data_IF_495244257174
#
_entry.id   IF_495244257174
#
_cell.length_a   1.000
_cell.length_b   1.000
_cell.length_c   1.000
_cell.angle_alpha   90.00
_cell.angle_beta   90.00
_cell.angle_gamma   90.00
#
_symmetry.space_group_name_H-M   'P 1'
#
loop_
_entity.id
_entity.type
_entity.pdbx_description
1 polymer ?
#
# COMPACT_ATOMS: atom_id res chain seq x y z
N UNK A 1 -20.57 -55.39 -18.26
CA UNK A 1 -20.35 -54.06 -17.16
C UNK A 1 -19.31 -53.89 -16.57
N UNK A 2 -18.23 -52.92 -16.68
CA UNK A 2 -16.92 -52.67 -15.95
C UNK A 2 -17.22 -51.42 -16.26
N UNK A 3 -17.47 -50.58 -15.02
CA UNK A 3 -17.35 -49.46 -14.68
C UNK A 3 -15.89 -48.60 -14.14
N UNK A 4 -15.28 -47.55 -15.36
CA UNK A 4 -14.11 -47.28 -14.80
C UNK A 4 -14.57 -45.92 -13.88
N UNK A 5 -12.99 -45.73 -13.49
CA UNK A 5 -13.03 -44.31 -12.65
C UNK A 5 -12.74 -44.18 -11.25
N UNK A 6 -12.12 -43.88 -10.58
CA UNK A 6 -12.03 -43.23 -9.24
C UNK A 6 -10.41 -42.84 -9.56
N UNK A 7 -10.11 -41.34 -9.59
CA UNK A 7 -8.65 -40.87 -9.57
C UNK A 7 -8.77 -39.45 -9.87
N UNK A 8 -7.95 -38.96 -9.15
CA UNK A 8 -8.48 -37.28 -8.39
C UNK A 8 -8.41 -36.30 -9.22
N UNK A 9 -9.51 -35.40 -9.21
CA UNK A 9 -9.08 -33.62 -9.68
C UNK A 9 -10.03 -33.22 -8.87
N UNK A 10 -9.75 -32.62 -7.48
CA UNK A 10 -9.73 -31.59 -6.90
C UNK A 10 -8.93 -30.11 -7.40
N UNK A 11 -10.24 -30.07 -8.71
CA UNK A 11 -10.17 -28.62 -9.17
C UNK A 11 -10.66 -27.52 -8.19
N UNK A 12 -10.12 -26.91 -7.85
CA UNK A 12 -10.02 -25.63 -7.27
C UNK A 12 -11.14 -24.53 -7.82
N UNK A 13 -12.59 -24.48 -8.22
CA UNK A 13 -13.30 -23.60 -8.70
C UNK A 13 -12.70 -22.35 -7.60
N UNK A 14 -11.68 -21.60 -8.19
CA UNK A 14 -11.69 -20.35 -7.93
C UNK A 14 -13.56 -19.38 -8.35
N UNK A 15 -14.05 -19.04 -8.26
CA UNK A 15 -15.26 -18.39 -9.29
C UNK A 15 -15.18 -17.05 -8.13
N UNK A 16 -14.11 -16.63 -9.59
CA UNK A 16 -14.01 -15.15 -9.29
C UNK A 16 -15.38 -14.32 -9.85
N UNK A 17 -15.99 -14.11 -9.23
CA UNK A 17 -17.23 -13.29 -9.22
C UNK A 17 -16.43 -11.59 -9.61
N UNK A 18 -16.36 -11.24 -11.04
CA UNK A 18 -15.91 -10.15 -11.52
C UNK A 18 -17.70 -9.14 -11.01
N UNK A 19 -17.26 -8.77 -9.64
CA UNK A 19 -17.81 -7.36 -9.83
C UNK A 19 -17.51 -6.19 -10.65
N UNK A 20 -18.03 -5.49 -11.65
CA UNK A 20 -18.01 -4.65 -11.70
C UNK A 20 -16.30 -3.41 -11.30
N UNK A 21 -15.28 -3.48 -11.91
CA UNK A 21 -14.49 -2.61 -11.39
C UNK A 21 -13.86 -2.18 -9.98
N UNK A 22 -13.07 -3.24 -9.68
CA UNK A 22 -11.87 -3.01 -8.22
C UNK A 22 -11.41 -1.29 -8.73
N UNK A 23 -11.89 -0.97 -7.37
CA UNK A 23 -11.46 0.53 -8.03
C UNK A 23 -9.83 0.29 -6.80
N UNK A 24 -9.70 -0.44 -6.19
CA UNK A 24 -8.40 -0.67 -6.28
C UNK A 24 -7.54 -1.21 -7.53
N UNK A 25 -6.67 -0.21 -8.06
CA UNK A 25 -5.85 -0.77 -9.22
C UNK A 25 -4.47 -0.86 -9.34
N UNK A 26 -3.99 -2.16 -9.68
CA UNK A 26 -2.55 -2.19 -9.63
C UNK A 26 -1.68 -1.22 -10.74
N UNK A 27 -0.49 -0.85 -10.07
CA UNK A 27 0.30 0.08 -10.85
C UNK A 27 0.53 -0.78 -11.94
N UNK A 28 1.21 0.08 -13.12
CA UNK A 28 1.54 -0.40 -14.30
C UNK A 28 2.30 -0.97 -14.72
N UNK A 29 2.45 -2.55 -14.93
CA UNK A 29 3.82 -3.19 -14.98
C UNK A 29 4.76 -3.09 -14.23
N UNK A 30 3.99 -3.26 -12.74
CA UNK A 30 4.75 -3.41 -11.67
C UNK A 30 5.40 -4.72 -10.99
N UNK A 31 6.72 -5.19 -10.95
CA UNK A 31 6.81 -6.05 -9.89
C UNK A 31 7.41 -5.65 -8.43
N UNK A 32 6.33 -6.04 -7.21
CA UNK A 32 6.78 -5.65 -6.07
C UNK A 32 8.25 -6.67 -5.71
N UNK A 33 9.21 -5.36 -5.11
CA UNK A 33 10.45 -5.91 -4.74
C UNK A 33 10.10 -6.73 -3.26
N UNK A 34 10.61 -7.85 -2.84
CA UNK A 34 10.22 -8.12 -1.73
C UNK A 34 11.29 -9.02 -0.99
N UNK A 35 12.13 -8.41 -0.04
CA UNK A 35 13.14 -8.93 0.31
C UNK A 35 12.58 -10.65 1.76
N UNK A 36 13.12 -11.15 1.87
CA UNK A 36 13.34 -12.14 2.75
C UNK A 36 13.61 -11.29 4.35
N UNK A 37 12.36 -11.63 5.29
CA UNK A 37 12.57 -11.03 6.98
C UNK A 37 11.87 -9.40 6.67
N UNK A 38 12.26 -8.34 6.81
CA UNK A 38 11.50 -6.53 6.97
C UNK A 38 11.30 -6.47 5.48
N UNK A 39 10.32 -5.94 5.50
CA UNK A 39 9.66 -4.93 4.18
C UNK A 39 8.79 -3.83 4.97
N UNK A 40 8.90 -2.31 3.76
CA UNK A 40 8.05 -1.57 4.44
C UNK A 40 7.09 -1.64 3.83
N UNK A 41 5.60 -1.01 4.19
CA UNK A 41 4.69 -0.78 3.85
C UNK A 41 4.40 0.69 4.00
N UNK A 42 3.95 1.87 2.93
CA UNK A 42 4.15 3.05 3.21
C UNK A 42 2.69 3.36 2.44
N UNK A 43 1.62 4.12 3.04
CA UNK A 43 0.41 4.07 2.50
C UNK A 43 -0.08 5.78 2.60
N UNK A 44 -0.63 6.42 1.57
CA UNK A 44 -1.12 7.84 1.66
C UNK A 44 -2.47 7.76 2.09
N UNK A 45 -3.54 7.83 2.83
CA UNK A 45 -4.89 7.80 2.46
C UNK A 45 -5.50 9.08 2.66
N UNK A 46 -6.13 9.44 1.82
CA UNK A 46 -6.86 10.52 1.04
C UNK A 46 -8.13 11.17 1.19
N UNK A 47 -8.69 12.04 1.19
CA UNK A 47 -10.19 12.55 1.22
C UNK A 47 -10.29 13.36 0.28
N UNK A 48 -11.41 13.28 -0.16
CA UNK A 48 -12.32 13.98 -1.36
C UNK A 48 -11.84 15.39 -1.38
N UNK A 49 -11.97 15.97 -0.14
CA UNK A 49 -11.63 17.67 0.19
C UNK A 49 -10.97 17.53 1.18
N UNK A 50 -10.12 18.86 1.43
CA UNK A 50 -9.56 19.34 2.76
C UNK A 50 -10.32 19.71 4.30
N UNK A 51 -12.09 19.04 3.97
CA UNK A 51 -12.52 19.31 5.35
C UNK A 51 -13.61 18.14 5.58
N UNK A 52 -13.10 16.97 4.92
CA UNK A 52 -13.40 15.77 5.19
C UNK A 52 -13.64 15.18 6.93
N UNK A 53 -14.16 14.73 7.59
CA UNK A 53 -14.00 13.90 8.30
C UNK A 53 -14.02 12.53 8.56
N UNK A 54 -14.24 11.78 7.59
CA UNK A 54 -14.54 10.40 7.47
C UNK A 54 -13.82 9.34 7.15
N UNK A 55 -12.38 10.01 6.92
CA UNK A 55 -10.95 9.40 6.37
C UNK A 55 -10.74 8.06 7.27
N UNK A 56 -10.86 7.23 6.19
CA UNK A 56 -10.23 5.67 6.62
C UNK A 56 -9.12 4.83 5.93
N UNK A 57 -8.38 4.19 6.62
CA UNK A 57 -7.37 3.41 5.81
C UNK A 57 -7.19 2.29 6.78
N UNK A 58 -6.90 1.31 5.95
CA UNK A 58 -7.14 -0.38 6.62
C UNK A 58 -6.20 -1.05 5.40
N UNK A 59 -5.33 -1.54 5.96
CA UNK A 59 -4.38 -2.61 4.72
C UNK A 59 -3.80 -3.77 4.86
N UNK A 60 -4.48 -4.59 4.06
CA UNK A 60 -4.15 -6.23 4.54
C UNK A 60 -2.99 -6.46 3.16
N UNK A 61 -1.95 -7.30 4.09
CA UNK A 61 -1.09 -8.03 3.26
C UNK A 61 -0.86 -9.62 2.76
N UNK A 62 -1.19 -10.31 2.01
CA UNK A 62 -1.13 -11.50 2.40
C UNK A 62 0.07 -12.23 0.77
N UNK A 63 1.05 -13.23 1.64
CA UNK A 63 2.10 -13.29 0.89
C UNK A 63 2.09 -15.19 1.06
N UNK A 64 1.81 -15.54 -0.33
CA UNK A 64 1.27 -16.82 -0.14
C UNK A 64 -0.14 -17.18 0.39
N UNK A 65 -0.05 -18.07 1.57
CA UNK A 65 -1.26 -17.95 2.49
C UNK A 65 -1.36 -17.54 4.15
N UNK A 66 0.05 -16.73 4.16
CA UNK A 66 0.09 -15.82 6.00
C UNK A 66 -0.20 -14.56 5.24
N UNK A 67 -0.96 -14.22 6.56
CA UNK A 67 -1.36 -12.64 6.31
C UNK A 67 -0.57 -12.23 6.89
N UNK A 68 0.17 -11.14 6.43
CA UNK A 68 1.65 -10.98 7.54
C UNK A 68 1.77 -9.23 7.49
N UNK A 69 0.17 -8.45 7.21
CA UNK A 69 0.03 -7.18 7.55
C UNK A 69 -1.61 -7.23 7.96
N UNK A 70 -2.44 -6.35 8.58
CA UNK A 70 -3.98 -6.40 8.54
C UNK A 70 -4.04 -5.50 9.51
N UNK A 71 -5.59 -5.10 9.79
CA UNK A 71 -6.05 -3.73 10.98
C UNK A 71 -5.43 -3.28 11.75
N UNK A 72 -5.15 -4.64 12.93
CA UNK A 72 -3.87 -4.55 14.24
C UNK A 72 -2.47 -4.29 14.18
N UNK A 73 -2.35 -4.11 12.63
CA UNK A 73 -0.79 -4.35 12.71
C UNK A 73 -0.16 -2.45 12.95
N UNK A 74 0.76 -3.14 13.99
CA UNK A 74 1.26 -1.81 14.32
C UNK A 74 2.30 -1.20 12.98
N UNK A 75 2.13 0.09 13.55
CA UNK A 75 2.20 1.70 12.07
C UNK A 75 2.69 2.52 12.59
N UNK A 76 3.56 3.66 11.97
CA UNK A 76 3.78 4.74 11.87
C UNK A 76 2.64 5.67 11.34
N UNK A 77 2.60 6.66 11.93
CA UNK A 77 1.59 7.55 10.84
C UNK A 77 1.55 9.12 11.80
N UNK A 78 1.83 9.91 10.46
CA UNK A 78 1.15 11.18 10.38
C UNK A 78 0.26 12.52 9.30
N UNK A 79 -0.28 13.53 10.29
CA UNK A 79 -1.17 14.26 9.29
C UNK A 79 0.04 15.04 8.84
N UNK A 80 0.41 15.11 7.65
CA UNK A 80 1.69 15.66 6.69
C UNK A 80 1.24 17.29 6.76
N UNK A 81 1.95 18.56 7.78
CA UNK A 81 1.91 19.74 6.95
C UNK A 81 2.28 19.99 5.77
N UNK A 82 3.73 19.32 5.49
CA UNK A 82 4.25 20.08 3.97
C UNK A 82 4.58 18.45 3.54
N UNK A 83 5.55 18.30 2.18
CA UNK A 83 5.99 17.32 1.66
C UNK A 83 7.15 16.86 2.28
N UNK A 84 7.16 15.09 2.46
CA UNK A 84 8.08 14.73 3.32
C UNK A 84 9.43 13.91 2.00
N UNK A 85 9.96 14.15 2.42
CA UNK A 85 10.98 14.87 3.11
C UNK A 85 11.33 16.24 3.02
N UNK A 86 10.49 16.52 1.27
CA UNK A 86 10.75 17.78 0.78
C UNK A 86 9.88 18.04 -0.47
N UNK A 87 9.79 19.43 -0.83
CA UNK A 87 8.79 19.45 -2.47
C UNK A 87 9.91 18.73 -3.42
N UNK A 88 11.08 18.53 -3.40
CA UNK A 88 12.04 17.99 -4.62
C UNK A 88 12.15 16.70 -4.54
N UNK A 89 11.23 16.07 -3.40
CA UNK A 89 11.06 14.72 -3.05
C UNK A 89 10.08 13.93 -2.63
N UNK A 90 8.74 14.26 -3.08
CA UNK A 90 7.70 14.35 -2.22
C UNK A 90 7.35 13.08 -1.40
N UNK A 91 7.73 11.84 -2.62
CA UNK A 91 7.87 10.70 -2.38
C UNK A 91 8.93 9.91 -1.62
N UNK A 92 9.66 10.62 -1.32
CA UNK A 92 10.86 9.97 -0.47
C UNK A 92 10.68 9.23 0.80
N UNK A 93 9.50 9.57 1.72
CA UNK A 93 8.56 9.14 2.69
C UNK A 93 8.55 7.22 2.46
N UNK A 94 8.43 7.05 1.52
CA UNK A 94 7.90 5.78 1.01
C UNK A 94 9.02 4.96 0.84
N UNK A 95 10.76 5.10 0.48
CA UNK A 95 11.56 4.20 0.69
C UNK A 95 12.17 3.73 2.44
N UNK A 96 12.89 2.76 2.17
CA UNK A 96 12.85 1.55 3.18
C UNK A 96 13.90 2.38 3.86
N UNK A 97 14.36 3.33 3.89
CA UNK A 97 15.93 3.85 4.92
C UNK A 97 15.20 5.40 5.39
N UNK A 98 13.88 5.55 4.54
CA UNK A 98 13.18 6.66 5.61
C UNK A 98 13.03 6.87 7.14
N UNK A 99 13.20 7.67 7.72
CA UNK A 99 13.48 7.63 9.36
C UNK A 99 11.79 8.23 9.77
N UNK A 100 11.24 7.73 10.38
CA UNK A 100 9.79 7.98 11.02
C UNK A 100 9.92 8.17 12.46
N UNK A 101 10.89 8.20 13.14
CA UNK A 101 10.95 8.18 14.69
C UNK A 101 10.27 9.27 15.14
N UNK A 102 9.95 10.40 13.98
CA UNK A 102 8.99 11.78 14.45
C UNK A 102 7.69 11.48 14.35
N UNK A 103 7.54 10.31 13.96
CA UNK A 103 5.69 9.79 13.62
C UNK A 103 5.01 9.43 14.95
N UNK A 104 3.97 9.41 14.83
CA UNK A 104 2.94 8.94 16.09
C UNK A 104 2.91 7.32 15.91
N UNK A 105 2.90 6.37 16.81
CA UNK A 105 2.66 5.37 16.83
C UNK A 105 1.49 4.89 16.86
N UNK A 106 0.93 3.94 16.36
CA UNK A 106 -0.46 3.45 16.11
C UNK A 106 -0.61 2.21 15.44
N UNK A 107 -1.98 1.48 15.35
CA UNK A 107 -2.12 0.62 14.92
C UNK A 107 -3.04 0.97 13.74
N UNK A 108 -2.80 -0.05 12.17
CA UNK A 108 -4.46 0.00 11.11
C UNK A 108 -5.28 0.21 11.02
N UNK A 109 -6.46 0.31 10.41
CA UNK A 109 -7.60 1.05 10.78
C UNK A 109 -7.21 2.64 11.73
N UNK A 110 -6.42 3.22 10.64
CA UNK A 110 -6.18 4.72 10.71
C UNK A 110 -7.73 5.78 10.43
N UNK A 111 -8.20 6.46 11.21
CA UNK A 111 -9.00 7.40 10.97
C UNK A 111 -9.21 8.63 11.80
N UNK A 112 -10.20 8.95 11.50
CA UNK A 112 -10.63 10.47 11.97
C UNK A 112 -11.68 10.42 12.88
N UNK A 113 -11.79 9.58 14.16
CA UNK A 113 -12.19 9.72 15.26
C UNK A 113 -13.76 9.96 15.76
N UNK A 114 -14.11 9.05 14.51
CA UNK A 114 -15.77 8.77 14.36
C UNK A 114 -16.08 7.50 15.70
N UNK A 115 -15.16 6.92 16.63
CA UNK A 115 -14.75 5.71 17.28
C UNK A 115 -15.21 4.61 16.91
N UNK A 116 -14.59 4.30 15.62
CA UNK A 116 -14.51 3.16 14.87
C UNK A 116 -13.38 2.42 14.23
N UNK A 117 -12.01 3.92 14.56
CA UNK A 117 -10.85 3.79 14.40
C UNK A 117 -9.99 3.30 15.97
N UNK A 118 -8.73 2.31 15.02
CA UNK A 118 -7.76 1.89 16.05
C UNK A 118 -6.81 2.92 16.33
N UNK A 119 -6.64 3.54 15.23
CA UNK A 119 -5.89 4.92 15.37
C UNK A 119 -6.39 6.01 15.09
N UNK A 120 -7.14 7.03 15.97
CA UNK A 120 -7.45 8.19 15.79
C UNK A 120 -6.83 9.24 15.35
N UNK A 121 -6.11 9.94 14.55
CA UNK A 121 -5.27 11.35 14.35
C UNK A 121 -5.78 12.52 13.81
N UNK A 122 -5.21 13.73 13.87
CA UNK A 122 -5.61 14.69 13.59
C UNK A 122 -7.00 15.23 13.94
N UNK A 123 -7.57 16.22 13.47
CA UNK A 123 -8.61 17.25 13.76
C UNK A 123 -9.54 16.96 12.65
N UNK A 124 -9.91 16.17 11.82
CA UNK A 124 -10.86 15.82 10.92
C UNK A 124 -10.98 16.78 9.45
N UNK A 125 -9.48 17.94 9.20
CA UNK A 125 -9.23 18.93 8.61
C UNK A 125 -8.27 18.79 7.83
N UNK A 126 -7.95 17.77 7.36
CA UNK A 126 -6.59 17.45 6.73
C UNK A 126 -7.22 16.46 5.43
N UNK A 127 -6.82 16.80 4.51
CA UNK A 127 -6.98 15.96 2.86
C UNK A 127 -6.05 15.14 3.04
N UNK A 128 -5.30 14.21 4.06
CA UNK A 128 -3.83 13.27 3.48
C UNK A 128 -3.75 13.16 5.08
N UNK A 129 -3.23 11.61 5.45
CA UNK A 129 -2.94 10.92 6.12
C UNK A 129 -1.42 10.39 5.66
N UNK A 130 -0.39 9.90 6.26
CA UNK A 130 1.00 9.32 5.82
C UNK A 130 0.95 7.71 6.83
N UNK A 131 1.15 6.71 6.72
CA UNK A 131 1.42 5.62 7.05
C UNK A 131 2.37 4.47 6.86
N UNK A 132 2.82 4.23 7.79
CA UNK A 132 4.62 3.09 7.33
C UNK A 132 4.37 2.46 8.52
N UNK A 133 4.55 0.80 8.01
CA UNK A 133 4.45 -0.35 8.47
C UNK A 133 5.87 -1.47 7.87
N UNK A 134 6.26 -1.97 8.97
CA UNK A 134 6.96 -2.59 8.87
C UNK A 134 6.04 -4.12 8.91
N UNK A 135 6.48 -4.92 7.97
CA UNK A 135 5.87 -6.59 7.60
C UNK A 135 7.20 -7.15 7.04
N UNK A 136 6.79 -8.98 7.84
CA UNK A 136 8.14 -9.50 7.54
C UNK A 136 7.36 -11.10 6.64
N UNK A 137 8.44 -10.99 5.88
CA UNK A 137 8.24 -12.44 5.06
C UNK A 137 9.08 -13.34 5.14
N UNK A 138 8.42 -14.68 5.92
CA UNK A 138 9.06 -15.64 6.35
C UNK A 138 9.49 -16.80 4.99
N UNK A 139 10.59 -16.57 4.62
CA UNK A 139 11.38 -16.55 3.05
C UNK A 139 10.07 -16.52 1.95
N UNK A 140 11.16 -16.44 1.13
CA UNK A 140 10.92 -15.94 -0.19
C UNK A 140 10.98 -17.21 -1.32
N UNK A 141 11.21 -18.20 -1.05
CA UNK A 141 11.10 -19.61 -2.21
C UNK A 141 9.74 -19.63 -2.69
N UNK A 142 9.59 -19.70 -3.71
CA UNK A 142 8.23 -20.34 -4.01
C UNK A 142 7.42 -18.63 -3.99
N UNK A 143 7.49 -17.59 -3.58
CA UNK A 143 6.87 -16.36 -3.11
C UNK A 143 6.73 -15.87 -5.19
N UNK A 144 5.78 -15.58 -6.15
CA UNK A 144 5.47 -15.17 -7.04
C UNK A 144 4.74 -14.09 -6.94
N UNK A 145 3.52 -14.22 -6.12
CA UNK A 145 2.92 -12.71 -5.79
C UNK A 145 2.80 -12.47 -4.97
N UNK A 146 1.80 -11.38 -4.39
CA UNK A 146 1.26 -10.86 -3.34
C UNK A 146 0.20 -10.44 -3.53
N UNK A 147 -0.93 -10.34 -2.47
CA UNK A 147 -2.29 -9.70 -2.32
C UNK A 147 -2.21 -8.85 -1.68
N UNK A 148 -2.68 -7.55 -2.24
CA UNK A 148 -3.09 -6.49 -1.17
C UNK A 148 -4.43 -6.41 -1.70
N UNK A 149 -4.51 -6.11 -0.26
CA UNK A 149 -5.98 -5.58 0.07
C UNK A 149 -6.36 -4.10 0.98
N UNK A 150 -7.03 -3.27 0.68
CA UNK A 150 -7.52 -2.13 1.40
C UNK A 150 -8.81 -1.95 1.30
N UNK A 151 -9.42 -1.34 2.54
CA UNK A 151 -10.23 -0.87 3.39
C UNK A 151 -10.27 0.82 3.12
N UNK A 152 -10.67 1.69 2.29
CA UNK A 152 -10.52 3.36 2.33
C UNK A 152 -11.47 4.13 2.25
N UNK A 153 -11.71 5.50 2.83
CA UNK A 153 -12.61 6.71 2.36
C UNK A 153 -11.89 8.01 2.52
N UNK A 154 -11.75 8.33 1.55
CA UNK A 154 -12.06 8.19 -0.43
C UNK A 154 -11.15 7.60 -1.59
N UNK A 155 -9.73 7.62 -0.72
CA UNK A 155 -9.12 7.04 -1.42
C UNK A 155 -7.51 7.07 -1.10
N UNK A 156 -6.46 6.14 -1.64
CA UNK A 156 -5.70 5.55 -1.21
C UNK A 156 -4.45 5.58 -2.50
N UNK A 157 -3.22 5.88 -1.80
CA UNK A 157 -1.77 5.13 -2.55
C UNK A 157 -1.08 4.22 -1.86
N UNK A 158 -0.68 3.19 -2.18
CA UNK A 158 0.04 2.05 -1.13
C UNK A 158 1.48 1.80 -2.10
N UNK A 159 2.64 1.78 -1.48
CA UNK A 159 3.84 1.77 -1.89
C UNK A 159 4.31 0.44 -1.11
N UNK A 160 5.08 -0.18 -1.62
CA UNK A 160 6.19 -1.34 -0.85
C UNK A 160 7.73 -1.12 -1.49
N UNK A 161 8.31 -0.96 0.06
CA UNK A 161 9.51 -0.38 -0.37
C UNK A 161 10.18 0.51 -1.31
N UNK A 162 9.85 1.84 -1.66
CA UNK A 162 9.45 2.78 -2.64
C UNK A 162 9.00 3.04 -3.88
N UNK A 163 8.43 1.37 -4.51
CA UNK A 163 7.36 1.47 -5.56
C UNK A 163 6.28 1.38 -4.68
N UNK A 164 5.00 2.36 -5.74
CA UNK A 164 3.75 2.40 -5.47
C UNK A 164 3.30 1.00 -6.69
N UNK A 165 2.30 -0.03 -5.46
CA UNK A 165 2.37 -0.60 -5.87
C UNK A 165 0.76 -0.83 -6.01
N UNK A 166 -0.48 0.12 -5.67
CA UNK A 166 -1.55 0.11 -5.83
C UNK A 166 -2.14 1.61 -5.65
N UNK A 167 -3.62 1.77 -6.01
CA UNK A 167 -3.65 3.39 -6.23
C UNK A 167 -5.75 2.81 -6.35
N UNK A 168 -6.18 3.64 -5.62
CA UNK A 168 -7.90 3.68 -5.84
C UNK A 168 -7.75 4.81 -6.90
N UNK A 169 -8.88 3.84 -7.80
CA UNK A 169 -9.24 4.26 -9.32
C UNK A 169 -9.95 5.61 -9.09
N UNK A 170 -9.74 6.28 -9.86
CA UNK A 170 -10.53 7.53 -10.11
C UNK A 170 -10.84 8.57 -9.56
N UNK A 171 -9.39 8.50 -8.41
CA UNK A 171 -9.01 9.76 -8.27
C UNK A 171 -7.97 10.92 -8.94
N UNK A 172 -7.79 12.04 -8.75
CA UNK A 172 -7.90 13.03 -9.55
C UNK A 172 -6.64 13.96 -8.69
N UNK A 173 -5.51 13.19 -8.23
CA UNK A 173 -4.51 13.19 -7.97
C UNK A 173 -2.92 12.88 -9.07
N UNK A 174 -2.20 13.81 -8.40
CA UNK A 174 -0.75 13.59 -8.90
C UNK A 174 -0.66 12.18 -8.93
N UNK A 175 1.03 11.84 -9.98
CA UNK A 175 1.31 10.26 -9.97
C UNK A 175 1.93 10.17 -8.54
N UNK A 176 2.42 11.55 -7.75
CA UNK A 176 3.13 11.60 -6.38
C UNK A 176 2.15 12.56 -6.07
N UNK A 177 1.28 12.32 -4.72
CA UNK A 177 0.43 13.25 -4.27
C UNK A 177 0.99 14.11 -3.22
N UNK A 178 1.02 15.59 -3.33
CA UNK A 178 1.83 16.27 -2.26
C UNK A 178 0.44 16.45 -0.93
N UNK A 179 1.16 16.55 0.12
CA UNK A 179 0.46 16.79 1.54
C UNK A 179 -1.04 17.87 1.27
N UNK A 180 -1.43 18.33 0.30
CA UNK A 180 -2.40 19.30 0.20
C UNK A 180 -3.20 19.04 -0.74
N UNK A 181 -2.85 16.85 -2.12
CA UNK A 181 -3.60 17.10 -2.45
C UNK A 181 -4.76 16.32 -1.96
N UNK A 182 -6.32 16.26 -2.81
CA UNK A 182 -7.34 15.48 -2.03
C UNK A 182 -7.81 14.82 -3.87
N UNK A 183 -9.27 14.16 -3.28
CA UNK A 183 -9.36 13.01 -4.57
C UNK A 183 -10.12 14.13 -5.69
N UNK A 184 -10.81 14.89 -4.99
CA UNK A 184 -11.65 15.67 -6.14
C UNK A 184 -11.39 17.23 -6.45
N UNK A 185 -10.57 17.07 -7.29
CA UNK A 185 -10.78 18.46 -7.86
C UNK A 185 -11.78 19.09 -9.27
N UNK A 186 -12.65 18.58 -8.70
CA UNK A 186 -14.11 19.18 -9.50
C UNK A 186 -14.91 17.91 -10.51
N UNK A 187 -14.35 16.49 -10.25
CA UNK A 187 -15.02 15.78 -10.96
C UNK A 187 -16.16 15.06 -9.88
N UNK A 188 -15.92 15.37 -8.78
CA UNK A 188 -17.46 14.32 -7.73
C UNK A 188 -17.32 13.26 -7.39
N UNK A 189 -15.53 13.07 -7.39
CA UNK A 189 -15.19 12.12 -7.34
C UNK A 189 -15.20 11.67 -5.30
N UNK A 190 -15.84 10.52 -4.65
CA UNK A 190 -16.16 10.04 -3.43
C UNK A 190 -15.92 8.44 -3.70
N UNK A 191 -15.13 7.65 -2.92
CA UNK A 191 -15.13 6.45 -2.83
C UNK A 191 -14.65 5.75 -1.43
N UNK A 192 -15.99 5.00 -0.62
CA UNK A 192 -16.25 4.67 0.32
C UNK A 192 -16.24 3.21 0.26
N UNK A 193 -15.07 2.64 0.87
CA UNK A 193 -15.12 0.88 0.57
C UNK A 193 -16.21 0.66 1.85
N UNK A 194 -15.68 -0.58 2.71
CA UNK A 194 -16.56 -1.14 3.31
C UNK A 194 -16.39 -0.64 4.54
N UNK A 195 -17.69 -0.17 5.69
CA UNK A 195 -17.56 0.30 6.83
C UNK A 195 -18.73 -0.79 7.78
N UNK A 196 -17.74 -1.91 7.26
CA UNK A 196 -17.98 -3.32 8.00
C UNK A 196 -17.05 -4.19 9.04
N UNK A 197 -17.20 -4.48 9.97
CA UNK A 197 -17.06 -5.23 10.64
C UNK A 197 -17.08 -6.57 10.70
N UNK A 198 -16.04 -7.37 10.14
CA UNK A 198 -14.70 -7.16 9.94
C UNK A 198 -14.51 -6.72 8.52
N UNK A 199 -13.81 -5.67 8.32
CA UNK A 199 -13.42 -5.25 6.96
C UNK A 199 -13.30 -6.07 6.16
N UNK A 200 -14.14 -5.31 4.67
CA UNK A 200 -14.22 -6.20 3.53
C UNK A 200 -13.21 -5.42 2.42
N UNK A 201 -11.91 -5.95 1.84
CA UNK A 201 -11.37 -5.06 1.29
C UNK A 201 -11.70 -5.36 0.01
N UNK A 202 -10.95 -4.51 -0.41
CA UNK A 202 -10.79 -4.12 -2.15
C UNK A 202 -9.54 -4.72 -2.72
N UNK A 203 -9.21 -5.94 -3.41
CA UNK A 203 -7.51 -6.66 -3.61
C UNK A 203 -7.62 -6.58 -4.87
N UNK A 204 -5.99 -6.36 -5.04
CA UNK A 204 -5.44 -6.60 -6.25
C UNK A 204 -4.00 -7.73 -6.12
N UNK A 205 -3.35 -8.75 -6.67
CA UNK A 205 -2.33 -9.41 -6.94
C UNK A 205 -1.49 -9.07 -7.71
N UNK A 206 -0.64 -8.26 -7.19
CA UNK A 206 0.63 -7.79 -7.57
C UNK A 206 2.11 -9.42 -7.41
N UNK A 207 2.30 -9.43 -9.00
CA UNK A 207 3.79 -10.18 -8.98
C UNK A 207 4.48 -9.46 -8.64
N UNK A 208 5.79 -10.55 -7.76
CA UNK A 208 6.55 -9.83 -6.98
C UNK A 208 7.66 -10.28 -7.63
N UNK A 209 9.38 -9.21 -6.96
CA UNK A 209 10.51 -9.67 -7.40
C UNK A 209 11.36 -9.94 -6.04
N UNK A 210 11.77 -10.88 -6.10
CA UNK A 210 12.53 -11.27 -4.76
C UNK A 210 14.11 -10.52 -4.82
N UNK A 211 14.29 -9.37 -3.69
CA UNK A 211 15.23 -8.90 -3.65
C UNK A 211 16.39 -9.61 -2.62
N UNK A 212 17.51 -9.03 -2.78
CA UNK A 212 18.71 -10.13 -1.49
C UNK A 212 18.25 -9.07 -0.04
N UNK A 213 18.07 -7.80 -0.01
CA UNK A 213 17.61 -6.74 1.14
C UNK A 213 16.74 -5.99 1.46
N UNK A 214 16.01 -5.40 1.40
CA UNK A 214 15.44 -4.21 1.84
C UNK A 214 16.37 -2.70 2.18
N UNK A 215 17.05 -3.16 2.89
CA UNK A 215 17.59 -2.37 4.76
C UNK A 215 19.09 -2.23 3.81
N UNK A 216 19.74 -3.05 3.16
CA UNK A 216 20.83 -2.80 2.52
C UNK A 216 20.77 -2.23 1.12
N UNK A 217 21.01 -0.55 0.74
CA UNK A 217 21.69 0.32 0.21
C UNK A 217 22.66 0.90 1.40
N UNK A 218 23.38 -0.29 1.26
CA UNK A 218 25.29 0.94 1.91
C UNK A 218 25.53 1.53 0.92
N UNK A 219 25.75 3.23 1.41
CA UNK A 219 25.87 4.04 0.21
C UNK A 219 26.53 4.05 -0.83
N UNK A 220 27.65 2.77 -0.75
CA UNK A 220 27.96 2.52 -1.95
C UNK A 220 27.54 2.24 -3.24
N UNK A 221 26.48 0.81 -3.44
CA UNK A 221 25.69 0.50 -4.11
C UNK A 221 24.90 1.92 -5.15
N UNK A 222 24.39 2.66 -4.39
CA UNK A 222 23.72 3.79 -5.09
C UNK A 222 24.88 4.65 -5.87
N UNK A 223 26.21 4.67 -5.65
CA UNK A 223 27.24 4.77 -6.72
C UNK A 223 27.62 4.34 -7.71
N UNK A 224 27.27 2.37 -7.77
CA UNK A 224 27.72 1.67 -8.70
C UNK A 224 26.66 1.85 -10.10
N UNK A 225 25.81 1.96 -9.50
CA UNK A 225 24.07 2.40 -10.72
C UNK A 225 24.42 3.74 -11.06
N UNK A 226 24.54 4.52 -10.69
CA UNK A 226 24.60 5.80 -10.94
C UNK A 226 25.68 6.14 -12.01
N UNK A 227 27.21 5.79 -11.69
CA UNK A 227 28.17 5.57 -12.18
C UNK A 227 29.27 4.69 -13.28
N UNK A 228 27.72 3.37 -13.29
CA UNK A 228 27.78 2.90 -14.49
C UNK A 228 27.21 3.30 -15.35
N UNK A 229 26.19 4.15 -15.59
CA UNK A 229 25.24 4.53 -16.96
C UNK A 229 26.02 6.20 -17.09
N UNK A 230 26.82 6.81 -16.45
CA UNK A 230 27.58 7.39 -17.14
C UNK A 230 29.04 7.47 -18.00
N UNK A 231 29.46 5.76 -17.78
CA UNK A 231 30.53 5.46 -18.23
C UNK A 231 30.25 5.13 -19.91
N UNK A 232 28.87 4.26 -19.62
CA UNK A 232 28.33 4.35 -21.19
C UNK A 232 27.62 5.10 -22.27
N UNK A 233 27.91 6.39 -21.86
CA UNK A 233 28.13 7.80 -22.91
C UNK A 233 29.49 8.46 -23.07
N UNK A 234 30.48 7.97 -23.08
CA UNK A 234 31.63 8.19 -23.40
C UNK A 234 32.53 6.98 -24.13
#
# INVERSE_FOLDING_TARGET
MTWKQGGAALAALLLAAHSAHAALTLADGVEVPIANGDNVLAAAAINDSPGSSDLTLIVQITVGNDIVLDEEHICKVIVPEENIPDDANPAGWTEPNFDDDDWEDGEYGIGYGDADDNTTIGDGQHAMVYSRAIFKVAGTGGVTSLILGADYDDGCVIWINGVEVARASGMDTKEFPTFDDWTDQGGGQSHEASKTDPPTYETVEAPVRIVGSILAVDAADRLVTTWGDIRRRY
#
